data_IF_162802589317
#
_entry.id   IF_162802589317
#
_cell.length_a   1.000
_cell.length_b   1.000
_cell.length_c   1.000
_cell.angle_alpha   90.00
_cell.angle_beta   90.00
_cell.angle_gamma   90.00
#
_symmetry.space_group_name_H-M   'P 1'
#
loop_
_entity.id
_entity.type
_entity.pdbx_description
1 polymer ?
#
# COMPACT_ATOMS: atom_id res chain seq x y z
N UNK A 1 -2.29 13.90 24.40
CA UNK A 1 -3.03 12.82 24.02
C UNK A 1 -2.03 11.29 23.53
N UNK A 2 -1.82 9.95 24.11
CA UNK A 2 -1.45 9.16 23.97
C UNK A 2 -1.68 8.67 22.41
N UNK A 3 -1.31 8.94 21.44
CA UNK A 3 -1.87 8.64 19.64
C UNK A 3 -1.08 6.93 19.61
N UNK A 4 -2.40 6.32 19.83
CA UNK A 4 -2.15 4.73 19.59
C UNK A 4 -1.26 4.63 18.34
N UNK A 5 -0.07 4.19 18.22
CA UNK A 5 0.41 3.84 17.21
C UNK A 5 0.15 2.27 16.97
N UNK A 6 0.19 1.83 15.90
CA UNK A 6 -0.06 0.25 15.10
C UNK A 6 1.29 0.18 14.24
N UNK A 7 1.58 -0.66 14.37
CA UNK A 7 2.99 -1.59 13.83
C UNK A 7 2.74 -2.87 12.65
N UNK A 8 2.75 -2.52 11.23
CA UNK A 8 2.94 -3.45 10.22
C UNK A 8 4.20 -3.65 9.50
N UNK A 9 4.62 -4.77 9.60
CA UNK A 9 6.00 -5.31 9.13
C UNK A 9 5.82 -5.98 7.95
N UNK A 10 6.52 -5.43 7.18
CA UNK A 10 6.67 -6.35 5.50
C UNK A 10 8.09 -7.31 5.87
N UNK A 11 7.24 -8.62 5.17
CA UNK A 11 7.96 -10.07 5.11
C UNK A 11 7.76 -10.30 3.57
N UNK A 12 8.36 -11.66 3.81
CA UNK A 12 8.50 -11.92 2.52
C UNK A 12 9.66 -11.54 1.47
N UNK A 13 9.01 -11.57 -0.14
CA UNK A 13 10.30 -10.74 -0.70
C UNK A 13 9.88 -9.26 -0.68
N UNK A 14 10.86 -8.62 -0.91
CA UNK A 14 11.02 -7.40 -1.34
C UNK A 14 10.72 -6.59 -2.52
N UNK A 15 9.03 -7.45 -2.88
CA UNK A 15 8.69 -6.42 -3.78
C UNK A 15 7.16 -6.34 -3.39
N UNK A 16 6.86 -4.66 -4.06
CA UNK A 16 5.56 -4.01 -3.51
C UNK A 16 4.44 -5.17 -3.80
N UNK A 17 4.60 -5.80 -4.68
CA UNK A 17 3.36 -6.66 -5.58
C UNK A 17 3.46 -8.21 -5.21
N UNK A 18 4.79 -8.54 -4.40
CA UNK A 18 5.11 -9.92 -3.93
C UNK A 18 5.22 -9.59 -2.28
N UNK A 19 4.80 -9.24 -1.58
CA UNK A 19 4.93 -9.43 -0.29
C UNK A 19 4.00 -9.82 0.99
N UNK A 20 4.10 -10.04 1.87
CA UNK A 20 3.63 -10.38 3.04
C UNK A 20 3.40 -9.28 4.10
N UNK A 21 2.10 -8.48 4.47
CA UNK A 21 2.12 -7.83 6.11
C UNK A 21 1.81 -8.03 6.92
N UNK A 22 2.01 -7.86 7.91
CA UNK A 22 1.23 -8.77 9.25
C UNK A 22 2.02 -7.45 10.65
N UNK A 23 1.34 -7.83 11.49
CA UNK A 23 1.04 -7.24 12.88
C UNK A 23 -0.09 -7.32 13.47
N UNK A 24 -0.37 -6.00 14.40
CA UNK A 24 -1.52 -6.40 15.54
C UNK A 24 -2.22 -4.68 15.76
N UNK A 25 -3.17 -4.83 15.20
CA UNK A 25 -4.22 -3.01 15.58
C UNK A 25 -4.81 -3.51 16.97
N UNK A 26 -6.25 -3.05 16.64
CA UNK A 26 -7.26 -3.60 17.26
C UNK A 26 -7.76 -5.01 16.97
N UNK A 27 -6.94 -5.22 16.26
CA UNK A 27 -7.27 -7.18 16.16
C UNK A 27 -5.85 -7.42 15.28
N UNK A 28 -5.47 -8.83 15.07
CA UNK A 28 -5.12 -9.57 14.21
C UNK A 28 -4.81 -8.90 13.17
N UNK A 29 -3.79 -8.20 12.48
CA UNK A 29 -3.52 -8.14 11.24
C UNK A 29 -2.50 -8.89 10.01
N UNK A 30 -3.49 -9.35 9.00
CA UNK A 30 -2.78 -9.85 7.61
C UNK A 30 -2.88 -9.84 6.53
N UNK A 31 -1.95 -9.47 5.73
CA UNK A 31 -2.41 -9.19 4.48
C UNK A 31 -1.03 -9.79 3.23
N UNK A 32 -1.81 -10.69 2.24
CA UNK A 32 -1.02 -11.37 1.51
C UNK A 32 -0.89 -10.39 0.09
N UNK A 33 -0.03 -10.12 -0.72
CA UNK A 33 0.07 -9.73 -1.53
C UNK A 33 0.65 -10.71 -2.64
N UNK A 34 0.63 -11.35 -3.50
CA UNK A 34 0.67 -12.08 -4.36
C UNK A 34 0.40 -11.92 -5.91
N UNK A 35 1.79 -11.42 -6.67
CA UNK A 35 1.70 -11.41 -8.60
C UNK A 35 2.04 -12.66 -9.16
N UNK A 36 0.77 -13.45 -10.09
CA UNK A 36 1.30 -14.12 -10.60
C UNK A 36 1.63 -13.50 -12.37
N UNK A 37 2.77 -13.45 -12.32
CA UNK A 37 3.63 -13.61 -13.85
C UNK A 37 3.35 -14.66 -14.83
N UNK A 38 2.82 -15.00 -15.45
CA UNK A 38 2.26 -16.37 -16.21
C UNK A 38 3.69 -16.70 -17.42
N UNK A 39 4.49 -15.51 -17.68
CA UNK A 39 4.92 -15.83 -18.16
C UNK A 39 4.75 -14.73 -19.46
N UNK A 40 3.69 -14.34 -19.71
CA UNK A 40 2.66 -13.99 -20.90
C UNK A 40 2.87 -12.57 -20.33
N UNK A 41 3.18 -11.55 -21.39
CA UNK A 41 2.73 -10.17 -20.66
C UNK A 41 1.46 -9.72 -20.97
N UNK A 42 0.85 -10.50 -21.33
CA UNK A 42 -0.65 -10.37 -21.19
C UNK A 42 -1.29 -11.10 -19.77
N UNK A 43 -1.99 -10.39 -19.21
CA UNK A 43 -2.98 -10.42 -17.92
C UNK A 43 -1.82 -11.33 -16.39
N UNK A 44 -1.05 -10.43 -16.12
CA UNK A 44 0.05 -9.99 -14.79
C UNK A 44 -1.51 -9.52 -14.30
N UNK A 45 -1.22 -10.12 -12.89
CA UNK A 45 -2.62 -10.12 -11.97
C UNK A 45 -1.68 -10.03 -10.10
N UNK A 46 -1.86 -8.86 -9.71
CA UNK A 46 -1.32 -9.27 -8.01
C UNK A 46 -3.09 -9.56 -7.86
N UNK A 47 -3.37 -10.40 -6.56
CA UNK A 47 -4.14 -10.93 -5.87
C UNK A 47 -3.44 -10.29 -4.36
N UNK A 48 -4.57 -9.70 -3.74
CA UNK A 48 -4.41 -9.40 -2.30
C UNK A 48 -5.66 -9.87 -0.84
N UNK A 49 -5.08 -10.70 -0.50
CA UNK A 49 -5.75 -11.51 0.37
C UNK A 49 -5.37 -10.96 1.92
N UNK A 50 -6.48 -11.45 2.88
CA UNK A 50 -6.68 -11.19 4.35
C UNK A 50 -6.45 -12.29 4.65
N UNK A 51 -5.89 -13.22 5.42
CA UNK A 51 -5.89 -14.25 6.09
C UNK A 51 -6.01 -15.44 4.27
N UNK A 52 -7.25 -15.80 4.42
CA UNK A 52 -7.72 -16.91 3.11
C UNK A 52 -8.53 -15.96 2.20
N UNK A 53 -9.33 -14.83 2.86
CA UNK A 53 -10.53 -14.52 1.93
C UNK A 53 -9.28 -13.56 1.03
N UNK A 54 -10.11 -13.75 -0.26
CA UNK A 54 -9.86 -12.70 -1.22
C UNK A 54 -10.19 -11.12 -1.45
N UNK A 55 -9.81 -10.20 -1.43
CA UNK A 55 -10.33 -8.88 -0.07
C UNK A 55 -10.14 -7.51 -1.41
N UNK A 56 -8.84 -7.72 -2.52
CA UNK A 56 -9.13 -6.96 -3.29
C UNK A 56 -7.83 -7.88 -4.81
N UNK A 57 -7.84 -7.01 -6.21
CA UNK A 57 -6.85 -7.77 -7.30
C UNK A 57 -6.61 -6.03 -7.88
N UNK A 58 -5.53 -6.51 -8.18
CA UNK A 58 -4.81 -5.49 -9.24
C UNK A 58 -4.63 -6.03 -10.89
N UNK A 59 -5.55 -5.89 -11.62
CA UNK A 59 -5.12 -6.03 -13.09
C UNK A 59 -3.96 -5.36 -14.08
N UNK A 60 -2.79 -5.58 -14.00
CA UNK A 60 -1.99 -4.64 -14.40
C UNK A 60 -2.16 -5.04 -16.37
N UNK A 61 -2.27 -3.99 -16.96
CA UNK A 61 -1.90 -4.04 -18.43
C UNK A 61 -0.31 -4.05 -18.96
N UNK A 62 -0.63 -4.27 -20.12
CA UNK A 62 0.72 -4.49 -21.14
C UNK A 62 2.11 -3.67 -20.70
N UNK A 63 3.34 -3.43 -20.63
CA UNK A 63 3.95 -2.47 -20.52
C UNK A 63 4.11 -1.84 -18.89
N UNK A 64 4.31 -0.29 -18.98
CA UNK A 64 4.03 0.55 -18.06
C UNK A 64 2.98 1.04 -17.63
N UNK A 65 2.24 1.05 -18.25
CA UNK A 65 0.67 1.29 -17.96
C UNK A 65 0.04 0.67 -16.10
N UNK A 66 -0.90 1.66 -15.63
CA UNK A 66 -1.92 1.31 -14.78
C UNK A 66 -2.72 0.61 -15.35
N UNK A 67 -3.40 -0.79 -14.81
CA UNK A 67 -4.85 -1.18 -15.32
C UNK A 67 -6.01 -0.86 -14.19
N UNK A 68 -6.59 -2.61 -13.91
CA UNK A 68 -7.81 -2.04 -13.24
C UNK A 68 -7.48 -2.62 -11.74
N UNK A 69 -7.87 -1.93 -11.04
CA UNK A 69 -8.22 -2.70 -9.09
C UNK A 69 -9.16 -2.79 -9.04
N UNK A 70 -9.67 -4.41 -8.14
CA UNK A 70 -10.87 -5.01 -8.00
C UNK A 70 -10.75 -4.42 -6.08
N UNK A 71 -11.57 -3.96 -5.49
CA UNK A 71 -11.39 -3.74 -3.96
C UNK A 71 -12.97 -4.43 -3.25
N UNK A 72 -13.05 -5.47 -2.81
CA UNK A 72 -14.28 -5.83 -2.57
C UNK A 72 -15.14 -6.53 -3.74
N UNK A 73 -16.26 -5.37 -3.83
CA UNK A 73 -17.32 -5.57 -5.16
C UNK A 73 -16.95 -4.01 -6.20
N UNK A 74 -16.05 -2.76 -5.39
CA UNK A 74 -15.87 -1.79 -6.62
C UNK A 74 -14.46 -2.10 -7.78
N UNK A 75 -14.88 -2.01 -8.55
CA UNK A 75 -14.08 -1.73 -9.74
C UNK A 75 -13.58 -0.74 -9.82
N UNK A 76 -12.21 0.06 -10.00
CA UNK A 76 -12.04 1.46 -10.42
C UNK A 76 -10.51 0.78 -11.15
N UNK A 77 -9.98 2.20 -12.10
CA UNK A 77 -8.62 2.49 -12.73
C UNK A 77 -7.70 2.14 -11.18
N UNK A 78 -6.43 1.79 -11.48
CA UNK A 78 -5.84 2.15 -10.44
C UNK A 78 -5.14 2.92 -10.25
N UNK A 79 -5.12 4.18 -11.60
CA UNK A 79 -4.60 5.21 -11.43
C UNK A 79 -5.30 6.62 -9.99
N UNK A 80 -6.57 5.71 -9.69
CA UNK A 80 -7.21 6.76 -8.78
C UNK A 80 -6.80 6.23 -7.38
N UNK A 81 -5.96 5.51 -7.21
CA UNK A 81 -5.16 4.93 -6.18
C UNK A 81 -4.00 5.49 -5.95
N UNK A 82 -3.98 6.24 -7.32
CA UNK A 82 -2.13 7.28 -7.14
C UNK A 82 -2.64 8.27 -7.97
N UNK A 83 -3.49 9.16 -7.87
CA UNK A 83 -3.81 10.50 -8.88
C UNK A 83 -2.61 11.46 -7.97
N UNK A 84 -1.72 12.09 -9.32
CA UNK A 84 -1.10 13.83 -8.72
C UNK A 84 -1.31 14.36 -7.65
N UNK A 85 -0.39 14.08 -6.71
CA UNK A 85 -0.43 15.00 -5.07
C UNK A 85 0.21 16.62 -5.26
N UNK A 86 0.41 16.84 -4.54
CA UNK A 86 0.63 18.37 -4.01
C UNK A 86 2.11 18.76 -4.59
N UNK A 87 3.29 17.65 -4.76
CA UNK A 87 4.23 18.06 -5.21
C UNK A 87 4.18 16.39 -5.90
N UNK A 88 5.49 16.51 -7.06
CA UNK A 88 5.96 15.80 -7.78
C UNK A 88 6.24 14.36 -7.03
N UNK A 89 6.32 14.34 -6.10
CA UNK A 89 6.78 13.09 -5.14
C UNK A 89 5.99 12.74 -4.13
N UNK A 90 4.37 13.39 -4.58
CA UNK A 90 3.53 13.15 -3.94
C UNK A 90 2.46 12.33 -4.72
N UNK A 91 1.81 11.36 -4.26
CA UNK A 91 0.76 10.71 -4.82
C UNK A 91 -0.38 10.32 -3.83
N UNK A 92 -1.82 10.97 -4.24
CA UNK A 92 -3.00 10.94 -3.39
C UNK A 92 -4.57 10.02 -4.06
N UNK A 93 -5.13 9.33 -2.96
CA UNK A 93 -6.49 8.87 -3.43
C UNK A 93 -7.31 9.60 -2.41
N UNK A 94 -8.62 9.07 -2.94
CA UNK A 94 -9.79 9.09 -2.05
C UNK A 94 -10.24 7.86 -1.63
N UNK A 95 -10.59 7.61 0.07
CA UNK A 95 -11.03 6.82 0.30
C UNK A 95 -12.28 6.40 0.15
N UNK A 96 -12.38 5.14 -0.31
CA UNK A 96 -14.28 5.67 -0.23
C UNK A 96 -14.82 5.01 1.24
N UNK A 97 -13.83 4.84 2.67
CA UNK A 97 -14.89 4.54 3.69
C UNK A 97 -15.09 5.97 4.26
N UNK A 98 -14.58 6.97 3.67
CA UNK A 98 -14.68 8.01 4.73
C UNK A 98 -15.16 9.58 3.32
N UNK A 99 -14.76 9.20 2.34
CA UNK A 99 -15.02 10.29 1.05
C UNK A 99 -13.68 10.99 1.03
N UNK A 100 -12.80 10.88 2.10
CA UNK A 100 -11.48 12.11 2.44
C UNK A 100 -10.44 11.77 1.68
N UNK A 101 -9.61 12.95 1.04
CA UNK A 101 -8.34 12.70 0.72
C UNK A 101 -7.31 12.02 1.52
N UNK A 102 -6.48 11.66 0.95
CA UNK A 102 -4.92 10.76 1.38
C UNK A 102 -3.79 11.24 0.78
N UNK A 103 -2.91 11.49 0.81
CA UNK A 103 -2.12 11.50 0.28
C UNK A 103 -0.45 11.38 1.07
N UNK A 104 0.34 9.93 0.03
CA UNK A 104 1.40 9.42 0.23
C UNK A 104 2.64 10.64 -0.14
N UNK A 105 3.49 11.18 0.50
CA UNK A 105 4.77 11.87 0.45
C UNK A 105 6.40 11.26 0.43
N UNK A 106 6.67 11.09 -0.54
CA UNK A 106 7.73 10.55 -0.27
C UNK A 106 8.77 11.26 0.71
N UNK A 107 9.61 10.91 1.59
CA UNK A 107 10.18 11.54 2.55
C UNK A 107 11.70 11.49 1.59
N UNK A 108 12.59 12.69 2.24
CA UNK A 108 13.98 12.88 1.80
C UNK A 108 14.84 13.03 3.09
N UNK A 109 16.45 12.76 2.90
CA UNK A 109 16.95 11.95 1.36
C UNK A 109 16.42 10.78 1.62
N UNK A 110 15.88 9.69 2.47
CA UNK A 110 15.03 8.36 2.33
C UNK A 110 14.21 8.29 1.03
N UNK A 111 14.69 8.01 0.14
CA UNK A 111 14.04 7.98 -1.52
C UNK A 111 13.02 6.93 -1.58
N UNK A 112 13.08 5.84 -0.46
CA UNK A 112 12.50 4.86 0.27
C UNK A 112 11.57 4.64 0.88
N UNK A 113 11.70 5.57 1.93
CA UNK A 113 10.83 6.07 2.95
C UNK A 113 9.07 6.75 2.45
N UNK A 114 8.48 6.69 2.91
CA UNK A 114 6.66 7.45 2.62
C UNK A 114 6.43 7.83 3.61
N UNK A 115 5.77 9.03 4.13
CA UNK A 115 4.81 9.47 5.07
C UNK A 115 2.95 9.79 4.77
N UNK A 116 2.11 9.10 5.34
CA UNK A 116 0.57 9.37 4.67
C UNK A 116 0.33 10.70 5.43
N UNK A 117 -0.68 11.66 4.83
CA UNK A 117 -1.43 12.55 5.26
C UNK A 117 -2.70 12.39 5.17
N UNK A 118 -3.25 13.13 5.73
CA UNK A 118 -4.84 13.51 5.73
C UNK A 118 -5.09 14.23 5.19
N UNK A 119 -5.78 15.27 3.88
CA UNK A 119 -6.25 16.54 3.55
C UNK A 119 -7.20 16.46 3.76
N UNK A 120 -7.74 18.15 3.96
CA UNK A 120 -6.84 19.15 3.98
C UNK A 120 -5.93 19.58 5.31
N UNK A 121 -6.30 18.95 6.02
CA UNK A 121 -5.57 19.06 7.49
C UNK A 121 -4.01 18.32 7.55
N UNK A 122 -3.64 17.97 6.79
CA UNK A 122 -2.22 18.24 6.16
C UNK A 122 -1.50 17.33 7.66
N UNK A 123 -2.78 16.44 8.39
CA UNK A 123 -1.92 15.64 9.47
C UNK A 123 -1.28 14.16 8.97
N UNK A 124 0.49 14.27 9.24
CA UNK A 124 0.92 12.39 9.21
C UNK A 124 -0.04 11.57 10.01
N UNK A 125 -0.47 10.63 9.66
CA UNK A 125 -1.40 9.35 9.62
C UNK A 125 -0.70 7.78 9.70
N UNK A 126 0.08 7.79 8.99
CA UNK A 126 1.21 6.67 8.56
C UNK A 126 2.44 7.24 8.22
N UNK A 127 3.50 6.53 8.17
CA UNK A 127 4.89 6.27 8.30
C UNK A 127 5.27 4.83 7.75
N UNK A 128 5.72 4.48 6.42
CA UNK A 128 6.79 3.55 5.67
C UNK A 128 7.82 3.70 6.30
N UNK A 129 8.76 2.80 6.23
CA UNK A 129 10.06 3.44 6.61
C UNK A 129 10.67 1.76 6.51
N UNK A 130 11.93 1.62 5.65
CA UNK A 130 12.85 0.58 5.56
C UNK A 130 13.66 0.40 6.88
N UNK A 131 13.44 -0.85 6.72
CA UNK A 131 14.27 -1.29 7.49
C UNK A 131 14.56 -2.70 7.75
N UNK A 132 15.70 -3.47 7.89
CA UNK A 132 16.21 -4.81 8.22
C UNK A 132 16.10 -5.25 9.28
N UNK A 133 15.39 -5.96 10.01
CA UNK A 133 15.18 -6.52 11.62
C UNK A 133 14.65 -7.81 11.73
N UNK A 134 14.98 -8.91 12.12
CA UNK A 134 14.45 -9.74 12.64
C UNK A 134 13.12 -9.53 13.31
N UNK A 135 11.99 -10.32 13.10
CA UNK A 135 10.47 -10.39 13.63
C UNK A 135 9.95 -11.61 14.21
N UNK A 136 9.49 -11.74 14.75
CA UNK A 136 9.06 -13.47 15.40
C UNK A 136 8.85 -14.47 14.44
N UNK A 137 8.16 -13.26 13.10
CA UNK A 137 7.84 -13.97 12.50
C UNK A 137 8.64 -14.27 10.74
N UNK A 138 9.82 -14.23 10.62
CA UNK A 138 10.78 -13.90 10.42
C UNK A 138 11.40 -12.69 9.60
N UNK A 139 12.67 -12.15 9.24
CA UNK A 139 12.97 -11.14 8.85
C UNK A 139 11.87 -10.23 8.04
N UNK A 140 11.72 -8.92 8.42
CA UNK A 140 10.78 -7.64 8.36
C UNK A 140 12.21 -6.70 7.29
N UNK A 141 11.56 -6.31 5.99
CA UNK A 141 12.47 -5.32 5.09
C UNK A 141 11.77 -4.13 5.32
N UNK A 142 10.60 -3.83 5.53
CA UNK A 142 9.64 -2.82 6.25
C UNK A 142 9.17 -2.64 7.51
N UNK A 143 8.49 -1.47 7.74
CA UNK A 143 7.46 -1.15 8.78
C UNK A 143 6.96 -0.24 8.34
N UNK A 144 5.52 -0.31 8.58
CA UNK A 144 4.50 0.38 8.51
C UNK A 144 3.75 0.72 9.53
N UNK A 145 4.23 2.01 10.06
CA UNK A 145 3.06 2.69 11.63
C UNK A 145 2.46 3.26 10.95
N UNK A 146 1.06 3.21 11.74
CA UNK A 146 -0.17 4.14 11.34
C UNK A 146 -1.43 4.87 12.92
N UNK A 147 -2.27 5.62 13.14
CA UNK A 147 -2.33 5.62 13.96
C UNK A 147 -4.30 5.79 13.58
N UNK A 148 -4.68 5.19 12.50
CA UNK A 148 -6.17 4.78 12.45
C UNK A 148 -7.07 3.48 12.30
N UNK A 149 -7.87 3.22 12.53
CA UNK A 149 -8.32 2.07 12.47
C UNK A 149 -9.60 1.91 11.84
N UNK A 150 -9.46 2.26 10.65
CA UNK A 150 -10.77 1.49 10.18
C UNK A 150 -9.92 0.17 8.77
N UNK A 151 -10.34 -0.69 8.60
CA UNK A 151 -10.05 -2.08 7.86
C UNK A 151 -9.90 -1.24 5.94
N UNK A 152 -10.98 -0.72 5.87
CA UNK A 152 -11.36 -0.33 4.22
C UNK A 152 -10.06 0.80 3.68
N UNK A 153 -9.67 1.64 4.68
CA UNK A 153 -8.66 2.92 4.76
C UNK A 153 -7.33 2.00 4.86
N UNK A 154 -7.15 0.95 5.47
CA UNK A 154 -5.88 0.19 5.74
C UNK A 154 -5.70 -0.42 4.38
N UNK A 155 -6.58 -1.03 3.59
CA UNK A 155 -6.39 -1.65 2.33
C UNK A 155 -6.24 -0.82 1.82
N UNK A 156 -6.97 0.30 1.28
CA UNK A 156 -6.40 1.47 0.13
C UNK A 156 -5.41 1.98 -0.09
N UNK A 157 -4.69 2.29 1.59
CA UNK A 157 -3.51 2.81 1.75
C UNK A 157 -2.56 1.91 1.42
N UNK A 158 -2.38 0.36 1.85
CA UNK A 158 -1.46 -0.93 1.49
C UNK A 158 -1.61 -0.66 -0.04
N UNK A 159 -2.97 -0.75 -1.14
CA UNK A 159 -2.55 -0.44 -2.74
C UNK A 159 -2.23 0.28 -3.05
N UNK A 160 -2.23 1.68 -2.75
CA UNK A 160 -1.98 2.73 -2.94
C UNK A 160 -0.50 3.17 -2.68
N UNK A 161 0.25 2.49 -1.58
CA UNK A 161 1.91 2.06 -1.35
C UNK A 161 2.45 1.40 -2.06
N UNK A 162 1.71 0.47 -2.42
CA UNK A 162 1.99 -0.67 -3.40
C UNK A 162 1.90 -0.49 -4.84
N UNK A 163 1.53 0.43 -5.41
CA UNK A 163 1.55 1.21 -6.57
C UNK A 163 2.27 2.23 -6.69
N UNK A 164 2.25 3.65 -5.67
CA UNK A 164 3.60 4.20 -5.53
C UNK A 164 4.66 3.38 -5.88
N UNK A 165 5.24 2.68 -4.83
CA UNK A 165 6.24 1.85 -4.96
C UNK A 165 6.63 1.70 -6.23
N UNK A 166 5.67 0.87 -6.63
CA UNK A 166 5.70 0.05 -8.06
C UNK A 166 5.93 1.28 -9.11
N UNK A 167 5.44 2.30 -9.26
CA UNK A 167 5.98 3.37 -10.07
C UNK A 167 7.49 4.21 -10.45
N UNK A 168 7.86 4.12 -9.10
CA UNK A 168 8.66 4.59 -8.19
C UNK A 168 9.94 3.65 -8.68
N UNK A 169 9.83 2.36 -8.50
CA UNK A 169 10.80 1.02 -9.22
C UNK A 169 11.21 1.41 -10.87
N UNK A 170 9.62 1.25 -11.53
CA UNK A 170 9.72 1.09 -12.63
C UNK A 170 10.36 1.91 -14.08
N UNK A 171 9.86 3.16 -13.43
CA UNK A 171 9.29 4.88 -14.23
C UNK A 171 8.04 4.94 -14.84
N UNK A 172 7.44 5.59 -14.48
CA UNK A 172 6.24 6.14 -15.46
C UNK A 172 5.85 7.94 -15.06
#
# INVERSE_FOLDING_TARGET
>A
MNDITYDLFFTGKDDPRACVIIGEDTKPVFFSFETFDRGLAYNTQTIVTRGKELIASLEWTVGNHLGMATINSRRLPMSHLVLPGSTVNARNFVSSSDGRRYEWRRCYPDGSAYDLFLLPSNVRIAAFRRMHTPTVVGPSHALLQYQFSHDLLLLEALLSLCLFRWIDLHGM
#
